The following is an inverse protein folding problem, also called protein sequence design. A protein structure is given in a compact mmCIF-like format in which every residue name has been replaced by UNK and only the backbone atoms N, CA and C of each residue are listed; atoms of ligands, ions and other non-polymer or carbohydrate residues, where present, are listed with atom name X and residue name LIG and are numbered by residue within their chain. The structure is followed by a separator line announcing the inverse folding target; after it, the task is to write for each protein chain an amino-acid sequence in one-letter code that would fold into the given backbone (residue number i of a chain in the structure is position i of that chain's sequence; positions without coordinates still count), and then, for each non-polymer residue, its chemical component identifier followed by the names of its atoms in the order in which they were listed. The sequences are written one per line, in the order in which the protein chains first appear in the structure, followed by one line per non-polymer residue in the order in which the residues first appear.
data_IF_837142808739
#
_entry.id   IF_837142808739
#
_cell.length_a   1.000
_cell.length_b   1.000
_cell.length_c   1.000
_cell.angle_alpha   90.00
_cell.angle_beta   90.00
_cell.angle_gamma   90.00
#
_symmetry.space_group_name_H-M   'P 1'
#
loop_
_entity.id
_entity.type
_entity.pdbx_description
1 polymer ?
#
# COMPACT_ATOMS: atom_id res chain seq x y z
N UNK A 1 -57.82 -31.18 59.15
CA UNK A 1 -56.63 -30.31 59.21
C UNK A 1 -55.99 -30.15 57.30
N UNK A 2 -56.79 -29.47 56.54
CA UNK A 2 -57.05 -29.73 55.70
C UNK A 2 -54.91 -28.67 55.15
N UNK A 3 -54.05 -29.91 54.14
CA UNK A 3 -53.15 -29.27 53.62
C UNK A 3 -52.98 -28.26 52.37
N UNK A 4 -52.25 -26.79 52.33
CA UNK A 4 -51.99 -26.71 51.40
C UNK A 4 -51.89 -26.96 50.03
N UNK A 5 -51.65 -26.25 49.26
CA UNK A 5 -50.32 -26.77 47.84
C UNK A 5 -49.13 -26.14 48.27
N UNK A 6 -47.89 -26.48 48.30
CA UNK A 6 -46.89 -25.68 48.35
C UNK A 6 -47.01 -24.55 46.98
N UNK A 7 -46.12 -23.65 46.97
CA UNK A 7 -46.02 -22.57 45.66
C UNK A 7 -44.92 -22.91 44.32
N UNK A 8 -45.38 -22.86 43.07
CA UNK A 8 -45.18 -23.18 42.15
C UNK A 8 -43.50 -22.50 41.83
N UNK A 9 -42.47 -22.97 41.94
CA UNK A 9 -41.25 -22.34 42.08
C UNK A 9 -40.86 -21.60 40.39
N UNK A 10 -40.66 -20.28 40.52
CA UNK A 10 -40.61 -19.88 39.53
C UNK A 10 -39.52 -20.30 38.60
N UNK A 11 -39.57 -20.51 37.16
CA UNK A 11 -38.65 -20.73 36.02
C UNK A 11 -37.78 -19.37 36.36
N UNK A 12 -36.04 -19.95 36.76
CA UNK A 12 -35.10 -19.16 36.72
C UNK A 12 -35.14 -18.23 35.71
N UNK A 13 -34.92 -16.95 35.06
CA UNK A 13 -34.83 -16.45 34.01
C UNK A 13 -33.53 -16.69 34.12
N UNK A 14 -33.40 -17.37 32.29
CA UNK A 14 -32.48 -17.71 31.91
C UNK A 14 -31.63 -16.62 31.49
N UNK A 15 -30.63 -16.95 31.63
CA UNK A 15 -29.16 -15.94 31.26
C UNK A 15 -29.40 -15.59 30.00
N UNK A 16 -29.31 -14.35 29.12
CA UNK A 16 -29.36 -14.18 28.00
C UNK A 16 -27.96 -14.42 27.65
N UNK A 17 -28.16 -15.66 26.39
CA UNK A 17 -26.77 -15.94 26.01
C UNK A 17 -26.36 -14.76 24.87
N UNK A 18 -24.75 -14.49 25.52
CA UNK A 18 -24.34 -13.57 24.42
C UNK A 18 -24.07 -14.30 23.45
N UNK A 19 -24.28 -13.76 22.16
CA UNK A 19 -24.06 -14.28 20.98
C UNK A 19 -23.63 -13.34 19.90
N UNK A 20 -22.45 -13.69 19.31
CA UNK A 20 -21.42 -12.91 18.98
C UNK A 20 -21.12 -13.76 17.33
N UNK A 21 -21.06 -12.36 15.93
CA UNK A 21 -20.54 -13.15 15.10
C UNK A 21 -19.72 -11.73 14.43
N UNK A 22 -18.60 -12.48 13.81
CA UNK A 22 -17.28 -11.30 13.52
C UNK A 22 -17.60 -11.83 11.97
N UNK A 23 -17.25 -11.25 10.60
CA UNK A 23 -16.14 -11.25 9.82
C UNK A 23 -15.54 -10.58 9.01
N UNK A 24 -14.78 -10.86 8.40
CA UNK A 24 -13.09 -10.32 7.91
C UNK A 24 -13.19 -10.60 6.67
N UNK A 25 -12.74 -9.77 5.46
CA UNK A 25 -12.57 -9.87 4.06
C UNK A 25 -10.57 -9.79 4.37
N UNK A 26 -10.04 -10.55 3.43
CA UNK A 26 -8.52 -10.36 3.26
C UNK A 26 -8.69 -9.87 1.66
N UNK A 27 -8.30 -8.86 1.30
CA UNK A 27 -8.30 -8.58 -0.13
C UNK A 27 -6.26 -8.25 -0.39
N UNK A 28 -6.44 -8.46 -1.55
CA UNK A 28 -5.00 -7.96 -2.06
C UNK A 28 -5.10 -6.69 -2.94
N UNK A 29 -3.87 -6.05 -2.13
CA UNK A 29 -3.22 -4.23 -3.21
C UNK A 29 -2.04 -5.00 -3.13
N UNK A 30 -2.58 -4.48 -5.09
CA UNK A 30 -1.14 -4.65 -5.77
C UNK A 30 -0.75 -3.47 -6.27
N UNK A 31 0.60 -3.06 -6.15
CA UNK A 31 1.36 -1.53 -6.86
C UNK A 31 2.69 -2.06 -7.20
N UNK A 32 3.43 -1.21 -8.06
CA UNK A 32 4.57 -1.81 -8.44
C UNK A 32 5.48 0.23 -8.72
N UNK A 33 6.57 -0.16 -8.80
CA UNK A 33 7.69 1.49 -8.99
C UNK A 33 8.40 0.61 -10.41
N UNK A 34 8.58 1.81 -10.93
CA UNK A 34 9.60 1.61 -12.39
C UNK A 34 10.93 2.68 -11.70
N UNK A 35 11.96 2.37 -11.54
CA UNK A 35 13.02 2.79 -10.73
C UNK A 35 14.03 2.65 -12.38
N UNK A 36 14.56 4.22 -13.25
CA UNK A 36 15.07 4.17 -14.14
C UNK A 36 16.63 4.89 -13.64
N UNK A 37 17.29 4.26 -13.66
CA UNK A 37 18.90 4.92 -13.78
C UNK A 37 19.95 5.15 -15.16
N UNK A 38 19.66 6.65 -15.15
CA UNK A 38 20.26 6.87 -16.19
C UNK A 38 22.17 7.20 -15.95
N UNK A 39 23.03 6.26 -16.44
CA UNK A 39 24.25 6.95 -16.09
C UNK A 39 24.37 5.52 -15.35
N UNK A 40 24.15 4.24 -15.58
CA UNK A 40 24.55 2.97 -14.76
C UNK A 40 26.03 3.48 -14.47
N UNK A 41 27.21 3.08 -15.53
CA UNK A 41 28.75 3.48 -15.63
C UNK A 41 28.87 3.79 -14.47
N UNK A 42 28.52 5.26 -14.40
CA UNK A 42 29.05 6.07 -13.10
C UNK A 42 28.18 5.68 -11.94
N UNK A 43 27.59 5.02 -11.55
CA UNK A 43 26.94 4.24 -10.03
C UNK A 43 27.81 3.07 -9.51
N UNK A 44 28.56 2.89 -10.38
CA UNK A 44 29.60 1.82 -10.06
C UNK A 44 30.96 2.20 -8.97
N UNK A 45 30.91 3.91 -9.42
CA UNK A 45 31.88 4.49 -8.83
C UNK A 45 31.34 4.98 -7.38
N UNK A 46 30.26 4.49 -6.92
CA UNK A 46 29.65 4.54 -5.46
C UNK A 46 30.35 3.87 -4.91
N UNK A 47 30.96 4.30 -3.24
CA UNK A 47 31.38 2.85 -2.08
C UNK A 47 30.50 2.07 -2.02
N UNK A 48 30.85 0.84 -1.47
CA UNK A 48 29.79 -0.38 -1.50
C UNK A 48 29.26 0.25 0.39
N UNK A 49 27.99 -0.10 0.28
CA UNK A 49 27.00 0.55 1.12
C UNK A 49 26.37 1.93 1.05
N UNK A 50 27.19 2.34 0.33
CA UNK A 50 26.34 3.55 -0.95
C UNK A 50 25.05 3.05 -1.48
N UNK A 51 23.44 3.98 -1.57
CA UNK A 51 22.52 3.72 -2.39
C UNK A 51 22.28 4.64 -2.80
N UNK A 52 21.23 3.80 -4.07
CA UNK A 52 20.41 5.20 -4.62
C UNK A 52 18.97 5.17 -4.23
N UNK A 53 18.38 5.57 -3.72
CA UNK A 53 17.04 5.33 -3.45
C UNK A 53 16.16 6.23 -4.12
N UNK A 54 14.83 5.18 -4.49
CA UNK A 54 13.09 5.74 -5.57
C UNK A 54 13.03 6.65 -4.53
N UNK A 55 12.15 7.19 -6.00
CA UNK A 55 10.58 7.61 -5.25
C UNK A 55 9.72 7.20 -3.97
N UNK A 56 9.48 7.53 -3.15
CA UNK A 56 8.28 7.19 -2.13
C UNK A 56 6.71 6.38 -3.16
N UNK A 57 6.27 5.57 -3.21
CA UNK A 57 5.34 4.93 -3.72
C UNK A 57 4.20 4.43 -2.47
N UNK A 58 2.66 4.34 -3.50
CA UNK A 58 1.89 3.75 -2.25
C UNK A 58 1.12 2.44 -2.75
N UNK A 59 1.08 1.22 -1.84
CA UNK A 59 0.81 -0.34 -1.50
C UNK A 59 -0.01 -0.50 -0.72
N UNK A 60 -1.48 -0.57 -0.32
CA UNK A 60 -2.15 -0.83 0.71
C UNK A 60 -2.08 0.13 1.96
N UNK A 61 -2.36 0.97 1.76
CA UNK A 61 -2.38 2.13 2.65
C UNK A 61 -0.46 2.61 3.11
N UNK A 62 0.54 1.89 2.64
CA UNK A 62 1.49 2.31 3.15
C UNK A 62 2.83 2.68 1.93
N UNK A 63 3.88 3.29 2.95
CA UNK A 63 4.89 4.02 1.47
C UNK A 63 5.88 2.65 1.96
N UNK A 64 6.20 3.03 0.37
CA UNK A 64 7.47 2.04 0.23
C UNK A 64 8.37 2.68 -0.96
N UNK A 65 9.59 2.65 -0.58
CA UNK A 65 10.72 2.56 -1.41
C UNK A 65 11.86 1.60 -1.78
N UNK A 66 12.46 1.83 -2.76
CA UNK A 66 13.08 0.70 -3.35
C UNK A 66 14.80 1.52 -3.38
N UNK A 67 16.00 0.53 -2.77
CA UNK A 67 17.07 1.16 -2.66
C UNK A 67 17.91 -0.16 -3.19
N UNK A 68 18.94 0.61 -3.90
CA UNK A 68 19.42 0.11 -5.32
C UNK A 68 21.42 0.35 -4.77
N UNK A 69 21.41 -0.47 -4.94
CA UNK A 69 23.44 -0.68 -4.18
C UNK A 69 24.10 -0.99 -5.36
N UNK A 70 24.76 -0.41 -6.15
CA UNK A 70 25.70 -0.56 -7.04
C UNK A 70 26.57 -1.49 -7.07
N UNK A 71 27.80 -1.47 -5.39
CA UNK A 71 28.40 -2.21 -5.26
C UNK A 71 27.84 -2.97 -3.80
N UNK A 72 26.88 -3.34 -3.74
CA UNK A 72 26.57 -4.52 -2.15
C UNK A 72 26.41 -3.19 -1.23
N UNK A 73 25.32 -4.07 -0.35
CA UNK A 73 24.81 -3.12 0.70
C UNK A 73 25.68 -3.25 2.27
N UNK A 74 26.65 -4.02 1.97
CA UNK A 74 28.01 -3.43 3.18
C UNK A 74 28.87 -2.77 3.15
N UNK A 75 28.94 -1.47 3.80
CA UNK A 75 29.64 -0.73 4.20
C UNK A 75 31.10 -0.85 4.13
N UNK A 76 31.71 -2.34 4.53
CA UNK A 76 32.67 -2.32 5.22
C UNK A 76 33.31 -3.16 4.07
N UNK A 77 33.24 -3.57 2.85
CA UNK A 77 33.36 -3.55 1.75
C UNK A 77 32.84 -2.64 0.79
N UNK A 78 34.55 -2.60 -0.02
CA UNK A 78 34.32 -0.97 -0.92
C UNK A 78 33.88 -1.75 -2.17
N UNK A 79 33.87 -2.56 -2.66
CA UNK A 79 33.29 -3.63 -4.19
C UNK A 79 32.24 -4.79 -3.78
N UNK A 80 31.55 -5.17 -3.91
CA UNK A 80 30.63 -6.40 -4.65
C UNK A 80 31.07 -6.82 -5.82
N UNK A 81 30.98 -8.06 -6.29
CA UNK A 81 30.80 -8.59 -7.57
C UNK A 81 29.17 -8.40 -8.04
N UNK A 82 28.55 -8.44 -7.15
CA UNK A 82 26.82 -7.96 -7.10
C UNK A 82 25.85 -6.99 -7.03
N UNK A 83 25.15 -6.34 -7.78
CA UNK A 83 24.23 -5.47 -7.16
C UNK A 83 23.32 -5.52 -6.21
N UNK A 84 23.09 -4.95 -5.33
CA UNK A 84 21.92 -5.26 -4.49
C UNK A 84 20.64 -4.20 -4.44
N UNK A 85 19.45 -4.76 -4.01
CA UNK A 85 18.38 -4.35 -4.52
C UNK A 85 17.56 -4.42 -3.11
N UNK A 86 16.61 -3.99 -2.50
CA UNK A 86 16.01 -3.75 -1.23
C UNK A 86 14.88 -2.68 -1.50
N UNK A 87 13.53 -3.03 -0.80
CA UNK A 87 12.26 -2.99 -0.57
C UNK A 87 12.08 -2.76 1.33
N UNK A 88 11.78 -0.70 1.11
CA UNK A 88 12.11 -0.32 2.60
C UNK A 88 10.16 -0.16 2.92
N UNK A 89 9.66 -0.08 4.11
CA UNK A 89 8.90 0.80 4.54
C UNK A 89 8.72 1.85 4.79
N UNK A 90 8.32 2.89 4.60
CA UNK A 90 8.89 4.65 5.25
C UNK A 90 7.88 4.71 5.90
N UNK A 91 8.26 4.78 7.14
CA UNK A 91 7.51 5.76 8.46
C UNK A 91 7.34 6.64 8.59
N UNK A 92 6.63 7.82 9.01
CA UNK A 92 6.61 9.30 9.79
C UNK A 92 7.20 9.23 11.54
N UNK A 93 7.65 10.54 11.17
CA UNK A 93 8.55 10.62 12.59
C UNK A 93 8.01 10.26 13.70
N UNK A 94 6.57 10.34 14.08
CA UNK A 94 5.98 10.38 14.85
C UNK A 94 4.86 9.06 14.91
N UNK A 95 5.37 8.77 14.64
CA UNK A 95 4.93 6.87 14.37
C UNK A 95 5.69 6.04 15.42
N UNK A 96 5.61 6.08 16.63
CA UNK A 96 5.97 5.16 18.02
C UNK A 96 5.80 4.47 17.77
N UNK A 97 4.71 3.95 16.82
CA UNK A 97 4.44 2.20 16.88
C UNK A 97 5.08 1.12 15.97
N UNK A 98 5.74 0.33 16.20
CA UNK A 98 6.48 -0.80 15.79
C UNK A 98 5.48 -1.37 14.45
N UNK A 99 5.00 -0.90 13.29
CA UNK A 99 4.12 -1.51 12.77
C UNK A 99 5.05 -2.40 11.83
N UNK A 100 4.56 -3.22 11.85
CA UNK A 100 5.27 -4.87 11.33
C UNK A 100 4.04 -5.39 10.08
N UNK A 101 4.60 -4.87 8.67
CA UNK A 101 4.12 -5.18 7.70
C UNK A 101 4.33 -6.73 6.86
N UNK A 102 3.57 -7.07 7.03
CA UNK A 102 4.28 -8.46 5.45
C UNK A 102 3.87 -7.92 4.06
N UNK A 103 4.42 -8.52 3.28
CA UNK A 103 4.46 -7.98 2.00
C UNK A 103 4.89 -8.85 1.11
N UNK A 104 4.78 -9.45 0.23
CA UNK A 104 4.92 -10.10 -1.35
C UNK A 104 5.93 -9.05 -1.86
N UNK A 105 7.19 -9.21 -2.74
CA UNK A 105 8.13 -8.68 -3.29
C UNK A 105 8.42 -9.27 -4.49
N UNK A 106 8.53 -8.57 -5.46
CA UNK A 106 9.50 -9.11 -6.97
C UNK A 106 10.15 -7.78 -7.45
N UNK A 107 11.43 -8.12 -7.53
CA UNK A 107 12.38 -7.17 -8.22
C UNK A 107 12.58 -7.77 -9.68
N UNK A 108 12.45 -7.49 -10.93
CA UNK A 108 12.71 -7.37 -12.38
C UNK A 108 13.78 -6.33 -12.74
N UNK A 109 14.78 -6.96 -13.79
CA UNK A 109 15.10 -6.04 -14.69
C UNK A 109 14.59 -5.70 -15.80
N UNK A 110 14.00 -4.44 -16.43
CA UNK A 110 13.23 -4.39 -17.87
C UNK A 110 14.71 -3.94 -19.24
N UNK A 111 13.95 -4.82 -20.08
CA UNK A 111 14.85 -4.10 -21.52
C UNK A 111 13.91 -3.15 -21.75
N UNK A 112 14.27 -2.54 -22.80
CA UNK A 112 13.91 -1.05 -23.57
C UNK A 112 12.62 -0.90 -23.59
N UNK A 113 11.75 -2.71 -24.16
CA UNK A 113 10.15 -2.33 -24.34
C UNK A 113 9.30 -2.34 -23.29
N UNK A 114 10.15 -2.93 -21.87
CA UNK A 114 9.64 -2.83 -20.99
C UNK A 114 9.14 -3.83 -20.20
N UNK A 115 9.86 -5.19 -20.92
CA UNK A 115 9.68 -6.08 -20.32
C UNK A 115 10.52 -6.87 -19.04
N UNK A 116 9.81 -7.88 -18.47
CA UNK A 116 10.84 -8.43 -17.63
C UNK A 116 12.23 -8.94 -18.14
N UNK A 117 13.52 -8.86 -18.19
CA UNK A 117 14.38 -9.49 -19.05
C UNK A 117 15.25 -10.44 -17.92
N UNK A 118 15.63 -9.81 -16.96
CA UNK A 118 15.72 -10.88 -15.33
C UNK A 118 14.92 -10.08 -14.08
N UNK A 119 14.88 -12.08 -13.40
CA UNK A 119 14.20 -11.75 -12.53
C UNK A 119 14.16 -12.55 -11.18
N UNK A 120 13.99 -12.53 -10.15
CA UNK A 120 14.24 -13.83 -9.13
C UNK A 120 12.97 -13.53 -9.03
N UNK A 121 12.15 -15.16 -7.82
CA UNK A 121 11.11 -15.16 -7.94
C UNK A 121 10.60 -14.42 -6.47
N UNK A 122 9.19 -14.13 -6.27
CA UNK A 122 8.33 -13.42 -5.95
C UNK A 122 8.70 -13.87 -4.64
N UNK A 123 9.32 -12.76 -2.96
CA UNK A 123 9.45 -13.39 -2.01
C UNK A 123 8.27 -12.90 -1.11
N UNK A 124 8.50 -12.98 0.02
CA UNK A 124 7.52 -12.34 0.98
C UNK A 124 8.27 -12.18 2.29
N UNK A 125 8.30 -11.08 2.95
CA UNK A 125 8.91 -9.99 3.71
C UNK A 125 7.81 -9.77 4.61
N UNK A 126 8.69 -9.75 6.22
CA UNK A 126 7.93 -8.67 6.85
C UNK A 126 9.02 -7.29 7.14
N UNK A 127 8.02 -6.14 7.01
CA UNK A 127 8.92 -4.80 6.98
C UNK A 127 8.21 -4.26 8.53
N UNK A 128 9.14 -3.75 8.82
CA UNK A 128 9.80 -2.75 10.11
C UNK A 128 9.52 -1.27 9.39
N UNK A 129 8.66 -0.59 10.06
CA UNK A 129 8.87 1.08 10.18
C UNK A 129 10.38 1.53 10.32
N UNK A 130 11.02 2.24 9.05
CA UNK A 130 12.84 2.60 9.31
C UNK A 130 12.50 3.64 9.83
N UNK A 131 12.88 4.81 10.53
CA UNK A 131 13.15 6.03 11.04
C UNK A 131 13.30 6.74 9.83
N UNK A 132 12.14 8.10 9.59
CA UNK A 132 13.70 8.53 8.74
C UNK A 132 14.69 9.51 8.97
N UNK A 133 15.80 9.21 8.76
CA UNK A 133 16.64 10.11 9.15
C UNK A 133 17.03 11.60 8.68
N UNK A 134 16.04 11.48 7.48
CA UNK A 134 16.20 12.53 6.51
C UNK A 134 15.05 13.80 6.49
N UNK A 135 14.52 14.17 7.50
CA UNK A 135 13.43 14.98 7.76
C UNK A 135 13.93 15.80 9.30
N UNK A 136 15.20 16.25 9.28
CA UNK A 136 15.68 16.91 10.44
C UNK A 136 16.89 18.55 9.85
N UNK A 137 17.03 18.16 8.68
CA UNK A 137 17.84 19.05 7.93
C UNK A 137 16.88 19.80 6.56
N UNK A 138 16.45 20.79 6.27
CA UNK A 138 15.64 21.13 5.23
C UNK A 138 16.42 20.85 3.85
N UNK A 139 16.04 21.49 2.87
CA UNK A 139 15.90 21.35 1.42
C UNK A 139 17.25 21.82 1.51
N UNK A 140 18.14 20.92 0.06
CA UNK A 140 19.15 21.18 -0.31
C UNK A 140 20.17 20.06 0.14
N UNK A 141 21.29 19.34 -0.44
CA UNK A 141 22.35 18.27 -0.30
C UNK A 141 22.15 17.09 0.35
N UNK A 142 21.90 15.62 -0.82
CA UNK A 142 22.05 14.65 -0.38
C UNK A 142 23.68 14.39 0.19
N UNK A 143 23.96 14.44 1.56
CA UNK A 143 25.13 13.85 1.87
C UNK A 143 24.59 13.75 3.91
N UNK A 144 24.60 12.34 3.85
CA UNK A 144 24.11 11.63 5.82
C UNK A 144 25.33 12.22 6.18
N UNK A 145 25.22 13.19 6.88
CA UNK A 145 26.39 13.23 8.17
C UNK A 145 25.76 12.67 8.88
N UNK A 146 26.58 11.51 9.71
CA UNK A 146 26.50 10.60 11.09
C UNK A 146 26.29 11.60 12.06
N UNK A 147 25.87 12.06 13.59
CA UNK A 147 25.38 12.59 13.97
C UNK A 147 26.76 12.53 15.41
N UNK A 148 27.69 13.65 15.32
CA UNK A 148 28.53 13.83 15.77
C UNK A 148 27.79 13.61 17.53
N UNK A 149 27.48 12.92 18.53
CA UNK A 149 27.74 12.87 20.07
C UNK A 149 27.23 11.74 20.47
N UNK A 150 28.08 10.87 20.90
CA UNK A 150 27.76 10.33 22.06
C UNK A 150 26.86 9.00 22.03
N UNK A 151 27.70 7.86 22.14
CA UNK A 151 27.69 6.63 22.96
C UNK A 151 25.94 5.67 22.42
N UNK A 152 24.99 6.06 21.99
CA UNK A 152 24.30 5.05 21.33
C UNK A 152 24.76 4.69 20.26
N UNK A 153 24.76 3.12 19.87
CA UNK A 153 25.15 2.40 19.14
C UNK A 153 24.14 3.00 17.99
N UNK A 154 24.01 3.52 16.90
CA UNK A 154 23.41 3.54 15.92
C UNK A 154 22.66 2.58 15.36
N UNK A 155 21.18 2.75 16.00
CA UNK A 155 20.48 1.84 15.85
C UNK A 155 20.07 1.22 14.20
N UNK A 156 21.02 -0.19 13.52
CA UNK A 156 20.93 -0.41 12.87
C UNK A 156 19.68 -0.10 11.97
N UNK A 157 20.01 0.51 10.73
CA UNK A 157 18.93 0.90 10.28
C UNK A 157 18.33 -0.09 9.17
N UNK A 158 16.94 -0.41 9.55
CA UNK A 158 16.23 -1.68 8.66
C UNK A 158 16.26 -1.57 7.43
N UNK A 159 17.56 -2.09 6.36
CA UNK A 159 18.13 -2.22 5.28
C UNK A 159 16.66 -2.31 4.64
N UNK A 160 15.86 -3.27 5.35
CA UNK A 160 14.36 -3.47 4.47
C UNK A 160 14.65 -5.00 3.85
N UNK A 161 13.81 -5.42 2.88
CA UNK A 161 13.90 -6.76 2.57
C UNK A 161 14.21 -6.96 0.90
N UNK A 162 14.92 -8.00 0.22
CA UNK A 162 15.58 -7.96 -1.04
C UNK A 162 16.83 -9.00 -1.11
N UNK A 163 17.94 -8.85 -2.11
CA UNK A 163 18.73 -9.48 -2.36
C UNK A 163 19.77 -8.49 -2.13
N UNK A 164 20.69 -9.30 -1.30
CA UNK A 164 22.20 -8.99 -1.22
C UNK A 164 23.05 -9.12 -2.56
N UNK A 165 22.57 -10.01 -3.42
CA UNK A 165 23.11 -10.38 -4.47
C UNK A 165 22.06 -10.63 -5.97
N UNK A 166 21.46 -9.95 -5.98
CA UNK A 166 20.27 -9.73 -7.11
C UNK A 166 20.65 -10.25 -8.33
N UNK A 167 22.07 -9.72 -9.42
CA UNK A 167 22.61 -10.27 -10.23
C UNK A 167 23.95 -10.03 -9.60
N UNK A 168 24.47 -10.48 -10.56
CA UNK A 168 26.49 -10.48 -10.69
C UNK A 168 26.47 -9.16 -11.80
N UNK A 169 27.32 -8.25 -11.34
CA UNK A 169 27.99 -7.36 -12.36
C UNK A 169 28.49 -7.95 -13.97
N UNK A 170 29.29 -9.15 -13.58
CA UNK A 170 29.37 -10.01 -14.62
C UNK A 170 27.93 -10.50 -15.63
N UNK A 171 27.39 -11.09 -15.01
CA UNK A 171 25.84 -11.49 -15.74
C UNK A 171 25.58 -10.52 -16.23
N UNK A 172 25.05 -8.95 -15.62
CA UNK A 172 24.69 -7.22 -15.89
C UNK A 172 25.18 -7.22 -17.16
N UNK A 173 26.79 -7.18 -16.77
CA UNK A 173 27.85 -6.53 -18.40
C UNK A 173 27.49 -7.60 -19.18
N UNK A 174 27.22 -9.29 -19.15
CA UNK A 174 27.21 -9.64 -20.30
C UNK A 174 25.87 -9.62 -20.90
N UNK A 175 24.65 -8.89 -20.25
CA UNK A 175 23.70 -8.76 -21.15
C UNK A 175 23.80 -6.93 -20.86
N UNK A 176 24.37 -6.15 -21.85
CA UNK A 176 24.75 -4.88 -21.68
C UNK A 176 23.92 -4.23 -22.64
N UNK A 177 23.69 -5.03 -23.61
CA UNK A 177 22.96 -4.71 -24.73
C UNK A 177 21.31 -4.76 -24.93
N UNK A 178 20.71 -5.68 -23.54
CA UNK A 178 19.53 -5.82 -23.60
C UNK A 178 19.24 -5.00 -22.02
N UNK A 179 19.92 -5.20 -21.27
CA UNK A 179 19.71 -4.65 -19.56
C UNK A 179 20.14 -3.40 -19.39
N UNK A 180 21.54 -2.79 -20.57
CA UNK A 180 21.91 -1.37 -19.87
C UNK A 180 22.46 -0.56 -20.90
N UNK A 181 21.30 -0.70 -22.19
CA UNK A 181 21.35 0.15 -23.00
C UNK A 181 20.83 1.71 -23.31
N UNK A 182 21.69 2.26 -23.74
CA UNK A 182 21.63 3.82 -24.00
C UNK A 182 22.54 3.99 -22.31
N UNK A 183 23.65 2.92 -21.29
CA UNK A 183 23.80 3.53 -20.06
C UNK A 183 22.70 3.15 -19.06
N UNK A 184 21.60 2.88 -19.60
CA UNK A 184 20.28 3.12 -18.83
C UNK A 184 20.08 1.28 -17.81
N UNK A 185 20.25 1.35 -16.83
CA UNK A 185 19.25 0.33 -16.12
C UNK A 185 18.08 0.72 -15.51
N UNK A 186 16.88 -0.18 -15.77
CA UNK A 186 15.73 -0.15 -14.96
C UNK A 186 15.44 -1.28 -14.27
N UNK A 187 14.25 -0.90 -12.85
CA UNK A 187 14.25 -1.77 -12.17
C UNK A 187 12.86 -1.70 -12.07
N UNK A 188 11.89 -2.52 -12.18
CA UNK A 188 10.55 -2.60 -11.21
C UNK A 188 10.21 -3.26 -10.14
N UNK A 189 10.28 -2.87 -9.21
CA UNK A 189 9.84 -3.60 -7.93
C UNK A 189 7.87 -3.50 -7.78
N UNK A 190 7.69 -4.74 -7.77
CA UNK A 190 6.13 -5.49 -7.40
C UNK A 190 5.67 -5.53 -6.12
N UNK A 191 4.99 -5.03 -5.69
CA UNK A 191 4.28 -5.07 -4.04
C UNK A 191 2.96 -5.46 -4.04
N UNK A 192 2.77 -6.38 -3.06
CA UNK A 192 1.65 -6.67 -2.49
C UNK A 192 1.62 -7.17 -0.93
N UNK A 193 0.49 -6.51 -0.77
CA UNK A 193 0.04 -6.04 1.13
C UNK A 193 -1.39 -6.99 1.12
N UNK A 194 -1.34 -7.80 1.84
CA UNK A 194 -2.50 -8.13 2.15
C UNK A 194 -3.19 -7.20 3.42
N UNK A 195 -4.38 -6.48 2.76
CA UNK A 195 -4.99 -5.99 3.38
C UNK A 195 -6.08 -6.63 4.35
N UNK A 196 -6.66 -6.52 5.41
CA UNK A 196 -8.13 -7.27 6.14
C UNK A 196 -9.26 -6.19 6.87
N UNK A 197 -10.05 -6.49 6.24
CA UNK A 197 -11.08 -5.01 6.64
C UNK A 197 -12.45 -6.03 6.99
N UNK A 198 -12.82 -5.75 8.50
CA UNK A 198 -14.25 -6.30 8.92
C UNK A 198 -15.06 -5.59 8.07
N UNK A 199 -16.08 -7.00 7.78
CA UNK A 199 -17.59 -6.81 6.98
C UNK A 199 -18.97 -6.99 8.15
N UNK A 200 -19.70 -5.90 7.96
CA UNK A 200 -20.90 -6.05 8.79
C UNK A 200 -21.90 -7.49 8.74
N UNK A 201 -21.74 -8.16 9.84
CA UNK A 201 -22.79 -9.21 9.76
C UNK A 201 -23.75 -9.32 10.57
N UNK A 202 -24.63 -8.82 9.82
CA UNK A 202 -26.30 -8.81 10.59
C UNK A 202 -26.92 -9.97 10.52
N UNK A 203 -27.34 -11.08 11.13
CA UNK A 203 -28.42 -12.40 11.08
C UNK A 203 -29.39 -11.83 10.47
N UNK A 204 -29.17 -12.49 9.18
CA UNK A 204 -30.78 -12.32 8.28
C UNK A 204 -32.02 -12.69 9.46
N UNK A 205 -32.71 -12.03 9.81
CA UNK A 205 -33.52 -12.10 10.29
C UNK A 205 -34.39 -13.66 9.67
N UNK A 206 -34.86 -14.03 10.58
CA UNK A 206 -35.68 -15.21 10.01
C UNK A 206 -36.87 -14.43 9.75
N UNK A 207 -37.33 -14.25 9.12
CA UNK A 207 -38.71 -13.87 8.06
C UNK A 207 -40.00 -14.56 9.07
N UNK A 208 -39.87 -14.61 10.21
CA UNK A 208 -41.26 -14.83 10.87
C UNK A 208 -42.67 -14.22 9.28
N UNK A 209 -43.31 -15.15 9.31
CA UNK A 209 -45.06 -14.37 8.27
C UNK A 209 -45.17 -13.23 9.41
N UNK A 210 -45.76 -12.51 9.26
CA UNK A 210 -46.65 -11.27 9.89
C UNK A 210 -47.56 -11.78 10.26
N UNK A 211 -47.79 -11.62 11.77
CA UNK A 211 -48.78 -11.57 12.27
C UNK A 211 -50.38 -11.44 11.41
N UNK A 212 -51.12 -12.27 11.24
CA UNK A 212 -52.54 -11.81 10.98
C UNK A 212 -53.20 -10.65 11.51
N UNK A 213 -53.06 -9.39 11.14
CA UNK A 213 -53.86 -8.57 12.31
C UNK A 213 -55.36 -8.17 11.15
N UNK A 214 -56.18 -8.58 12.36
CA UNK A 214 -58.07 -8.12 11.93
C UNK A 214 -57.52 -7.01 11.51
N UNK A 215 -58.55 -6.79 9.96
CA UNK A 215 -58.87 -5.36 9.45
C UNK A 215 -60.08 -4.87 10.64
N UNK A 216 -59.04 -3.42 11.19
CA UNK A 216 -59.99 -2.65 11.88
C UNK A 216 -60.13 -1.74 10.63
N UNK A 217 -61.26 -1.31 9.52
CA UNK A 217 -61.40 -0.49 8.66
C UNK A 217 -61.45 0.95 9.40
N UNK A 218 -60.78 1.95 9.50
CA UNK A 218 -60.68 3.18 9.80
C UNK A 218 -59.47 3.83 9.59
N UNK A 219 -59.97 4.43 7.73
CA UNK A 219 -59.64 4.87 6.99
C UNK A 219 -59.15 6.23 7.60
N UNK A 220 -57.96 6.64 7.60
CA UNK A 220 -57.80 8.12 7.91
C UNK A 220 -56.63 8.62 6.55
N UNK A 221 -57.31 9.39 5.99
CA UNK A 221 -56.56 10.66 4.97
C UNK A 221 -55.27 11.01 5.81
N UNK A 222 -54.20 10.78 5.27
CA UNK A 222 -52.89 11.78 5.42
C UNK A 222 -52.58 12.32 4.17
N UNK A 223 -53.08 13.83 4.35
CA UNK A 223 -52.88 14.71 3.11
C UNK A 223 -50.84 14.83 3.13
N UNK A 224 -50.21 14.79 2.44
CA UNK A 224 -48.68 15.57 2.64
C UNK A 224 -49.10 17.23 2.53
N UNK A 225 -48.32 17.95 2.77
CA UNK A 225 -47.93 19.26 2.80
C UNK A 225 -47.14 19.22 1.76
N UNK A 226 -47.27 20.28 0.75
CA UNK A 226 -46.01 20.82 -0.27
C UNK A 226 -45.28 21.63 0.65
N UNK A 227 -43.75 21.51 0.71
CA UNK A 227 -43.18 22.47 0.70
C UNK A 227 -42.86 23.84 -0.12
N UNK A 228 -43.58 24.83 -0.27
CA UNK A 228 -43.06 25.97 -1.10
C UNK A 228 -40.93 26.68 -0.37
N UNK A 229 -40.93 27.08 -1.77
CA UNK A 229 -40.23 28.18 -1.67
C UNK A 229 -40.54 29.62 -1.15
N UNK A 230 -39.20 30.00 -0.80
CA UNK A 230 -39.79 31.68 -0.15
C UNK A 230 -40.30 32.82 -1.50
N UNK A 231 -40.35 31.72 -2.32
CA UNK A 231 -41.74 32.93 -3.27
C UNK A 231 -42.74 32.17 -3.72
N UNK A 232 -43.12 31.19 -3.59
CA UNK A 232 -44.49 30.88 -3.27
C UNK A 232 -44.80 29.78 -4.47
N UNK A 233 -43.85 29.43 -5.36
CA UNK A 233 -43.70 28.50 -6.18
C UNK A 233 -43.28 27.09 -6.23
N UNK A 234 -44.03 25.82 -6.71
CA UNK A 234 -43.87 24.37 -6.39
C UNK A 234 -42.42 24.40 -6.73
N UNK A 235 -41.60 23.55 -5.81
CA UNK A 235 -40.01 23.32 -6.36
C UNK A 235 -39.96 22.83 -7.24
N UNK A 236 -39.43 23.00 -8.87
CA UNK A 236 -38.75 21.51 -9.53
C UNK A 236 -37.15 21.34 -9.56
N UNK A 237 -37.15 20.21 -9.08
CA UNK A 237 -36.06 19.74 -9.51
C UNK A 237 -34.70 19.53 -10.29
N UNK A 238 -34.61 20.23 -11.42
CA UNK A 238 -33.83 20.07 -12.25
C UNK A 238 -32.46 19.71 -11.69
N UNK A 239 -32.39 18.23 -11.92
CA UNK A 239 -31.07 17.17 -11.85
C UNK A 239 -30.46 17.83 -12.88
N UNK A 240 -30.21 18.13 -13.47
CA UNK A 240 -29.15 19.02 -14.64
C UNK A 240 -28.16 19.86 -14.34
N UNK A 241 -27.28 19.94 -13.22
CA UNK A 241 -25.83 20.12 -13.20
C UNK A 241 -24.79 19.38 -13.22
N UNK A 242 -24.70 18.81 -14.13
CA UNK A 242 -23.32 17.56 -14.55
C UNK A 242 -21.98 18.36 -14.23
N UNK A 243 -21.63 18.18 -13.01
CA UNK A 243 -20.25 18.55 -12.74
C UNK A 243 -19.40 18.17 -14.23
N UNK A 244 -18.37 18.98 -14.76
CA UNK A 244 -18.14 18.73 -15.94
C UNK A 244 -16.71 17.89 -14.96
N UNK A 245 -17.18 16.23 -15.46
CA UNK A 245 -15.68 15.48 -15.36
C UNK A 245 -14.83 15.94 -15.95
N UNK A 246 -13.55 16.23 -15.72
CA UNK A 246 -12.19 16.54 -16.65
C UNK A 246 -12.42 15.09 -17.27
N UNK A 247 -12.12 15.36 -18.40
CA UNK A 247 -11.90 14.17 -19.60
C UNK A 247 -10.37 13.79 -18.89
N UNK A 248 -10.85 12.72 -17.88
CA UNK A 248 -8.95 12.72 -17.68
C UNK A 248 -9.24 11.48 -18.10
N UNK A 249 -8.13 11.06 -19.22
CA UNK A 249 -8.19 10.16 -19.71
C UNK A 249 -8.05 8.50 -18.92
N UNK A 250 -8.37 7.37 -19.16
CA UNK A 250 -8.32 6.52 -18.29
C UNK A 250 -7.06 5.91 -18.06
N UNK A 251 -6.28 5.43 -16.86
CA UNK A 251 -5.06 5.09 -16.82
C UNK A 251 -4.34 4.73 -17.34
N UNK A 252 -3.37 4.84 -17.68
CA UNK A 252 -2.71 3.83 -19.32
C UNK A 252 -2.61 2.55 -18.76
N UNK A 253 -3.02 1.26 -19.54
CA UNK A 253 -2.26 0.40 -19.38
C UNK A 253 -0.66 0.21 -18.36
N UNK A 254 -0.57 -1.03 -17.60
CA UNK A 254 0.92 -0.83 -17.05
C UNK A 254 1.79 -0.93 -18.09
N UNK A 255 1.63 -1.77 -19.11
CA UNK A 255 3.03 -1.48 -20.23
C UNK A 255 3.07 -0.35 -20.60
N UNK A 256 1.48 0.44 -20.97
CA UNK A 256 2.16 1.88 -21.56
C UNK A 256 2.70 2.80 -20.69
N UNK A 257 1.98 2.48 -19.02
CA UNK A 257 3.04 3.85 -18.04
C UNK A 257 4.42 2.92 -18.04
N UNK A 258 4.66 1.98 -18.01
CA UNK A 258 6.17 1.44 -17.96
C UNK A 258 7.23 2.18 -19.20
N UNK A 259 6.30 2.07 -20.60
CA UNK A 259 6.90 2.06 -21.84
C UNK A 259 7.49 3.88 -21.65
N UNK A 260 6.57 4.84 -21.17
CA UNK A 260 6.35 6.30 -21.33
C UNK A 260 7.43 6.46 -20.32
N UNK A 261 7.53 5.50 -18.96
CA UNK A 261 8.75 6.06 -17.79
C UNK A 261 10.17 5.84 -18.41
N UNK A 262 10.37 4.56 -19.24
CA UNK A 262 11.52 4.28 -19.66
C UNK A 262 11.80 5.19 -20.84
N UNK A 263 11.20 5.67 -21.71
CA UNK A 263 10.85 6.61 -22.75
C UNK A 263 11.16 8.25 -22.53
N UNK A 264 10.94 8.42 -21.23
CA UNK A 264 11.42 9.95 -20.64
C UNK A 264 12.89 10.58 -20.83
N UNK A 265 13.13 10.70 -21.49
CA UNK A 265 14.98 11.02 -21.31
C UNK A 265 14.50 12.44 -20.72
N UNK A 266 15.29 12.82 -19.80
CA UNK A 266 15.42 14.39 -19.10
C UNK A 266 16.05 14.88 -20.86
N UNK A 267 15.08 16.00 -20.99
CA UNK A 267 15.52 17.24 -21.40
C UNK A 267 16.33 17.91 -20.68
N UNK A 268 17.79 18.01 -20.93
CA UNK A 268 18.76 18.82 -20.73
C UNK A 268 19.57 17.97 -19.55
N UNK A 269 20.73 18.04 -20.11
CA UNK A 269 21.82 19.46 -20.37
C UNK A 269 22.71 19.31 -22.07
#
# INVERSE_FOLDING_TARGET
MSSLPPPLLSAGAGQPSSRSASCFVAKPARGFLVLRIDGYSWTKALPGGERITSDVFTVGGRQWCVDYYPNGADASADESDAIALYLRLVGYQYQQQKERVRAQYKFSLLDLAGNAAYELPAETGTFTLTRPTALLLGQDYGFAVAPISGGQAAAAEDIGRGYAAFITREELERRRDSLLKEDCLAVRCDVGVTEVAPLSVVPKPLMLPPPIMPRHDYGYHYGGYPEFNDDGAPSVWDGSRERKRSHQEPPPDDKEYIRRCLAAKRRGD
#
